data_IF_146358013325
#
_entry.id   IF_146358013325
#
_cell.length_a   1.000
_cell.length_b   1.000
_cell.length_c   1.000
_cell.angle_alpha   90.00
_cell.angle_beta   90.00
_cell.angle_gamma   90.00
#
_symmetry.space_group_name_H-M   'P 1'
#
loop_
_entity.id
_entity.type
_entity.pdbx_description
1 polymer ?
#
# COMPACT_ATOMS: atom_id res chain seq x y z
N UNK A 1 31.71 3.83 -47.27
CA UNK A 1 32.13 4.81 -45.82
C UNK A 1 31.14 5.82 -45.69
N UNK A 2 30.27 5.97 -46.12
CA UNK A 2 29.23 7.23 -46.38
C UNK A 2 27.88 6.61 -46.42
N UNK A 3 27.62 5.34 -45.99
CA UNK A 3 26.32 4.96 -46.03
C UNK A 3 26.53 4.23 -44.29
N UNK A 4 26.90 3.99 -43.97
CA UNK A 4 27.04 4.11 -42.35
C UNK A 4 26.93 5.13 -41.71
N UNK A 5 27.31 6.63 -42.00
CA UNK A 5 27.26 7.64 -41.65
C UNK A 5 25.66 8.21 -41.37
N UNK A 6 24.95 7.72 -42.57
CA UNK A 6 23.74 8.09 -42.80
C UNK A 6 22.61 7.28 -41.60
N UNK A 7 22.93 6.20 -41.70
CA UNK A 7 21.86 5.32 -40.73
C UNK A 7 22.20 5.64 -38.79
N UNK A 8 23.57 6.24 -38.87
CA UNK A 8 23.82 6.73 -37.73
C UNK A 8 22.96 7.71 -37.57
N UNK A 9 22.72 8.95 -38.39
CA UNK A 9 22.12 10.37 -38.06
C UNK A 9 20.76 10.19 -38.10
N UNK A 10 20.39 9.08 -38.60
CA UNK A 10 18.47 8.45 -38.67
C UNK A 10 17.86 8.06 -37.62
N UNK A 11 19.32 7.34 -36.70
CA UNK A 11 18.84 6.72 -35.53
C UNK A 11 19.14 7.76 -34.23
N UNK A 12 19.71 8.40 -34.55
CA UNK A 12 19.88 10.00 -33.55
C UNK A 12 18.32 10.60 -33.66
N UNK A 13 18.37 11.19 -34.81
CA UNK A 13 17.05 11.55 -35.14
C UNK A 13 15.77 10.97 -34.64
N UNK A 14 15.53 9.44 -34.61
CA UNK A 14 14.45 8.70 -34.36
C UNK A 14 14.79 8.58 -32.45
N UNK A 15 15.62 8.99 -32.18
CA UNK A 15 15.66 8.71 -30.53
C UNK A 15 15.09 10.25 -29.63
N UNK A 16 15.21 11.21 -30.70
CA UNK A 16 14.71 12.81 -30.33
C UNK A 16 13.29 12.97 -29.62
N UNK A 17 13.01 11.75 -31.09
CA UNK A 17 11.19 11.98 -31.29
C UNK A 17 10.17 11.18 -29.74
N UNK A 18 10.86 10.53 -29.52
CA UNK A 18 10.35 9.37 -28.57
C UNK A 18 10.07 10.06 -26.68
N UNK A 19 11.36 11.45 -26.64
CA UNK A 19 10.80 11.39 -25.64
C UNK A 19 9.59 12.35 -25.26
N UNK A 20 8.91 11.44 -25.49
CA UNK A 20 7.30 11.67 -24.88
C UNK A 20 7.28 12.36 -23.60
N UNK A 21 7.83 13.60 -23.38
CA UNK A 21 7.90 14.23 -21.89
C UNK A 21 6.47 13.80 -21.19
N UNK A 22 6.26 13.36 -20.70
CA UNK A 22 4.86 12.78 -19.69
C UNK A 22 4.68 14.10 -19.21
N UNK A 23 4.13 15.04 -19.64
CA UNK A 23 3.17 16.20 -19.34
C UNK A 23 2.43 15.70 -17.84
N UNK A 24 3.07 15.69 -16.99
CA UNK A 24 3.09 15.49 -15.66
C UNK A 24 1.86 16.37 -15.57
N UNK A 25 0.67 15.69 -15.08
CA UNK A 25 -0.13 16.53 -14.47
C UNK A 25 -0.25 17.84 -13.34
N UNK A 26 0.61 18.68 -13.89
CA UNK A 26 0.95 19.53 -12.83
C UNK A 26 -0.36 20.80 -12.65
N UNK A 27 -1.80 20.12 -13.40
CA UNK A 27 -2.61 21.67 -13.78
C UNK A 27 -3.16 20.99 -12.08
N UNK A 28 -3.45 20.21 -10.66
CA UNK A 28 -3.72 20.13 -9.85
C UNK A 28 -3.71 21.01 -8.44
N UNK A 29 -2.89 21.87 -8.75
CA UNK A 29 -2.13 22.29 -7.01
C UNK A 29 -1.81 24.16 -7.46
N UNK A 30 -2.10 24.33 -8.70
CA UNK A 30 -1.69 25.34 -9.45
C UNK A 30 -2.82 26.74 -9.11
N UNK A 31 -4.45 25.86 -9.05
CA UNK A 31 -5.43 26.88 -8.87
C UNK A 31 -6.18 26.80 -7.86
N UNK A 32 -5.60 26.13 -5.87
CA UNK A 32 -6.18 25.77 -4.93
C UNK A 32 -6.54 26.86 -4.50
N UNK A 33 -5.68 28.26 -4.61
CA UNK A 33 -5.80 29.68 -3.67
C UNK A 33 -6.88 30.36 -4.57
N UNK A 34 -6.94 30.69 -6.25
CA UNK A 34 -7.82 31.02 -7.04
C UNK A 34 -9.12 30.38 -6.89
N UNK A 35 -9.32 29.25 -6.81
CA UNK A 35 -10.64 28.53 -6.34
C UNK A 35 -11.48 28.43 -5.15
N UNK A 36 -10.90 28.86 -4.10
CA UNK A 36 -10.91 29.19 -2.93
C UNK A 36 -11.55 30.81 -2.65
N UNK A 37 -10.68 31.54 -3.28
CA UNK A 37 -11.17 33.09 -3.22
C UNK A 37 -12.76 32.72 -3.82
N UNK A 38 -12.38 32.38 -5.84
CA UNK A 38 -13.89 32.36 -6.31
C UNK A 38 -14.86 31.58 -5.35
N UNK A 39 -14.94 30.69 -4.58
CA UNK A 39 -15.85 30.53 -3.66
C UNK A 39 -16.32 31.11 -2.77
N UNK A 40 -15.54 31.59 -1.71
CA UNK A 40 -15.87 32.83 -1.02
C UNK A 40 -16.56 34.21 -1.41
N UNK A 41 -16.36 34.49 -2.79
CA UNK A 41 -16.72 35.90 -3.20
C UNK A 41 -18.47 35.35 -3.86
N UNK A 42 -18.10 34.11 -4.24
CA UNK A 42 -19.40 33.32 -5.09
C UNK A 42 -20.85 33.57 -3.72
N UNK A 43 -20.27 32.75 -3.06
CA UNK A 43 -20.93 32.68 -1.39
C UNK A 43 -21.26 33.70 -0.71
N UNK A 44 -20.82 35.11 -0.60
CA UNK A 44 -20.77 36.17 -0.78
C UNK A 44 -21.73 36.56 -1.19
N UNK A 45 -22.10 37.08 -2.21
CA UNK A 45 -23.37 36.82 -3.78
C UNK A 45 -24.67 36.68 -3.70
N UNK A 46 -24.15 35.19 -3.72
CA UNK A 46 -25.52 34.53 -3.94
C UNK A 46 -26.24 34.34 -2.11
N UNK A 47 -27.44 35.27 -2.02
CA UNK A 47 -28.28 34.71 -1.23
C UNK A 47 -28.87 33.44 -1.56
N UNK A 48 -29.20 33.12 -2.60
CA UNK A 48 -30.09 32.15 -3.51
C UNK A 48 -29.82 31.24 -4.88
N UNK A 49 -29.87 30.15 -4.44
CA UNK A 49 -30.03 29.15 -5.65
C UNK A 49 -28.84 28.83 -6.21
N UNK A 50 -28.65 26.87 -6.34
CA UNK A 50 -27.06 26.31 -7.01
C UNK A 50 -26.62 26.82 -8.38
N UNK A 51 -27.62 27.65 -9.52
CA UNK A 51 -27.44 27.47 -10.78
C UNK A 51 -26.37 28.91 -11.00
N UNK A 52 -27.07 29.98 -10.24
CA UNK A 52 -25.90 31.14 -10.49
C UNK A 52 -25.05 31.37 -9.46
N UNK A 53 -24.50 30.48 -8.60
CA UNK A 53 -23.54 30.25 -8.22
C UNK A 53 -22.27 29.46 -8.78
N UNK A 54 -22.83 28.53 -9.66
CA UNK A 54 -21.90 27.56 -10.62
C UNK A 54 -21.25 28.81 -11.54
N UNK A 55 -22.26 29.51 -12.35
CA UNK A 55 -21.94 30.43 -12.99
C UNK A 55 -20.82 31.79 -12.80
N UNK A 56 -21.41 32.24 -11.68
CA UNK A 56 -20.16 33.16 -10.90
C UNK A 56 -18.81 32.35 -10.69
N UNK A 57 -18.78 31.26 -10.08
CA UNK A 57 -17.25 30.44 -10.05
C UNK A 57 -16.61 30.10 -11.18
N UNK A 58 -17.34 30.11 -12.39
CA UNK A 58 -16.66 29.83 -13.37
C UNK A 58 -16.21 31.40 -14.48
N UNK A 59 -17.15 32.48 -14.28
CA UNK A 59 -16.40 33.41 -14.72
C UNK A 59 -15.39 34.37 -13.54
N UNK A 60 -15.67 34.13 -12.05
CA UNK A 60 -14.30 34.16 -11.89
C UNK A 60 -12.93 33.91 -11.73
N UNK A 61 -13.26 32.20 -12.49
CA UNK A 61 -12.25 32.04 -12.85
C UNK A 61 -11.50 32.19 -13.79
N UNK A 62 -12.26 32.56 -14.93
CA UNK A 62 -11.43 33.40 -15.97
C UNK A 62 -10.80 34.88 -16.41
N UNK A 63 -11.77 35.34 -14.74
CA UNK A 63 -11.16 37.13 -15.25
C UNK A 63 -10.70 37.06 -13.81
N UNK A 64 -9.28 36.07 -13.52
CA UNK A 64 -8.70 36.34 -12.48
C UNK A 64 -7.77 37.58 -12.36
N UNK A 65 -7.76 38.18 -11.78
CA UNK A 65 -6.73 39.66 -11.08
C UNK A 65 -6.10 38.78 -9.79
N UNK A 66 -4.95 38.86 -9.76
CA UNK A 66 -4.62 38.16 -8.39
C UNK A 66 -4.23 39.57 -7.79
N UNK A 67 -4.05 40.08 -6.02
CA UNK A 67 -3.52 40.72 -5.50
C UNK A 67 -1.83 40.90 -5.86
N UNK A 68 -1.21 42.64 -5.76
CA UNK A 68 0.03 42.57 -5.56
C UNK A 68 0.29 43.18 -7.17
N UNK A 69 1.66 44.15 -7.04
CA UNK A 69 1.73 44.65 -8.47
C UNK A 69 3.59 44.09 -8.48
N UNK A 70 3.58 43.96 -9.95
CA UNK A 70 4.51 43.50 -10.68
C UNK A 70 5.77 44.32 -10.40
N UNK A 71 7.12 43.99 -10.60
CA UNK A 71 8.39 44.40 -10.18
C UNK A 71 8.26 45.59 -11.58
N UNK A 72 8.26 46.26 -11.48
CA UNK A 72 8.81 47.37 -12.41
C UNK A 72 10.50 47.25 -13.07
N UNK A 73 10.72 46.50 -14.04
CA UNK A 73 12.01 46.28 -14.81
C UNK A 73 12.53 47.99 -15.06
N UNK A 74 13.48 48.05 -14.28
CA UNK A 74 13.80 49.65 -15.59
C UNK A 74 15.01 49.27 -16.29
N UNK A 75 15.04 48.15 -16.71
CA UNK A 75 16.35 47.16 -18.29
C UNK A 75 15.58 48.07 -19.22
N UNK A 76 16.60 48.35 -20.14
CA UNK A 76 16.72 48.68 -21.13
C UNK A 76 16.09 47.85 -22.28
N UNK A 77 15.11 48.56 -23.24
CA UNK A 77 13.41 47.46 -23.75
C UNK A 77 14.40 46.06 -24.72
N UNK A 78 15.63 46.03 -24.95
CA UNK A 78 16.57 45.68 -25.66
C UNK A 78 17.32 44.53 -25.26
N UNK A 79 17.51 44.63 -23.66
CA UNK A 79 18.09 43.32 -22.79
C UNK A 79 16.62 42.78 -22.16
N UNK A 80 15.01 42.58 -22.96
CA UNK A 80 13.90 41.68 -22.44
C UNK A 80 14.10 40.58 -23.20
N UNK A 81 13.85 39.57 -22.70
CA UNK A 81 13.27 38.76 -23.28
C UNK A 81 12.20 38.40 -24.10
N UNK A 82 11.93 38.25 -25.07
CA UNK A 82 10.88 38.51 -26.07
C UNK A 82 10.03 36.85 -25.71
N UNK A 83 9.22 36.32 -24.67
CA UNK A 83 9.35 35.25 -24.27
C UNK A 83 7.78 35.87 -23.29
N UNK A 84 6.28 35.30 -24.14
CA UNK A 84 5.69 34.86 -23.94
C UNK A 84 5.09 33.71 -23.09
N UNK A 85 5.19 33.55 -21.47
CA UNK A 85 4.81 32.42 -20.89
C UNK A 85 3.44 32.37 -20.11
N UNK A 86 2.93 33.73 -20.55
CA UNK A 86 1.42 33.80 -19.69
C UNK A 86 0.68 35.01 -20.63
N UNK A 87 -0.79 35.47 -20.78
CA UNK A 87 -1.45 35.86 -21.48
C UNK A 87 -2.75 36.23 -20.03
N UNK A 88 -2.61 35.97 -18.60
CA UNK A 88 -3.45 36.52 -17.65
C UNK A 88 -3.07 35.99 -16.73
N UNK A 89 -3.30 35.98 -15.38
CA UNK A 89 -2.70 36.04 -14.37
C UNK A 89 -3.55 34.39 -13.68
N UNK A 90 -4.76 34.02 -14.50
CA UNK A 90 -4.68 32.44 -14.45
C UNK A 90 -4.22 31.74 -14.89
N UNK A 91 -3.23 32.02 -15.88
CA UNK A 91 -2.18 30.63 -16.13
C UNK A 91 -1.15 31.12 -14.86
N UNK A 92 -0.57 31.24 -14.61
CA UNK A 92 0.29 31.68 -13.29
C UNK A 92 0.09 31.14 -11.98
N UNK A 93 1.31 30.13 -11.73
CA UNK A 93 0.77 28.89 -10.37
C UNK A 93 0.59 30.27 -8.98
N UNK A 94 0.25 29.51 -8.30
CA UNK A 94 -0.31 30.09 -6.97
C UNK A 94 -0.48 31.96 -7.13
N UNK A 95 0.61 32.64 -6.06
CA UNK A 95 0.24 34.08 -6.14
C UNK A 95 1.04 34.96 -7.06
N UNK A 96 1.69 34.23 -7.93
CA UNK A 96 2.00 34.45 -9.55
C UNK A 96 1.66 35.64 -10.11
N UNK A 97 1.79 36.65 -10.53
CA UNK A 97 1.32 37.30 -11.74
C UNK A 97 1.62 37.15 -13.31
N UNK A 98 0.95 37.43 -13.79
CA UNK A 98 1.21 37.45 -15.53
C UNK A 98 2.09 38.85 -15.51
N UNK A 99 3.55 39.19 -15.41
CA UNK A 99 4.01 40.27 -15.50
C UNK A 99 4.53 40.33 -16.81
N UNK A 100 4.38 41.80 -17.65
CA UNK A 100 4.66 42.15 -18.68
C UNK A 100 6.33 42.60 -18.70
N UNK A 101 7.11 42.73 -19.76
CA UNK A 101 8.48 43.13 -19.46
C UNK A 101 9.06 42.55 -20.55
N UNK A 102 8.95 44.55 -21.15
CA UNK A 102 9.78 44.68 -22.53
C UNK A 102 8.81 43.98 -23.79
N UNK A 103 9.03 42.89 -23.98
CA UNK A 103 8.29 42.83 -25.92
C UNK A 103 7.66 41.44 -25.16
N UNK A 104 7.13 41.03 -23.80
CA UNK A 104 7.05 39.67 -23.85
C UNK A 104 6.26 39.60 -22.41
N UNK A 105 6.03 38.70 -21.52
CA UNK A 105 5.28 38.63 -20.51
C UNK A 105 5.34 37.31 -19.75
N UNK A 106 5.88 36.88 -18.41
CA UNK A 106 6.40 35.71 -17.53
C UNK A 106 5.61 36.18 -16.29
N UNK A 107 5.41 34.45 -15.75
CA UNK A 107 4.96 34.64 -14.10
C UNK A 107 5.69 35.14 -13.70
N UNK A 108 5.63 35.79 -12.63
CA UNK A 108 6.55 36.79 -11.17
C UNK A 108 5.67 36.50 -9.94
N UNK A 109 6.74 36.61 -9.21
CA UNK A 109 5.97 36.81 -7.70
C UNK A 109 5.76 38.39 -7.62
N UNK A 110 4.67 38.82 -6.96
CA UNK A 110 4.50 40.65 -6.87
C UNK A 110 5.51 40.76 -5.77
N UNK A 111 5.37 42.33 -5.91
CA UNK A 111 6.92 42.17 -4.72
C UNK A 111 6.40 43.33 -3.89
N UNK A 112 4.67 43.69 -3.32
CA UNK A 112 3.74 44.79 -2.26
C UNK A 112 3.18 43.15 -1.65
N UNK A 113 3.33 42.16 -2.23
CA UNK A 113 1.91 40.83 -1.35
C UNK A 113 1.77 40.93 -0.51
N UNK A 114 3.38 40.82 0.57
CA UNK A 114 2.83 40.88 2.04
C UNK A 114 2.50 41.87 3.26
N UNK A 115 2.70 42.91 2.06
CA UNK A 115 2.07 44.55 2.70
C UNK A 115 0.91 45.18 2.68
N UNK A 116 0.28 44.62 1.40
CA UNK A 116 -1.10 44.78 0.79
C UNK A 116 -1.87 44.63 1.61
N UNK A 117 -2.50 45.86 2.31
CA UNK A 117 -3.47 45.58 2.90
C UNK A 117 -4.73 45.48 2.72
N UNK A 118 -5.96 44.52 3.15
CA UNK A 118 -7.25 43.70 3.21
C UNK A 118 -6.97 42.28 2.82
N UNK A 119 -5.61 42.26 2.57
CA UNK A 119 -5.33 40.89 3.28
C UNK A 119 -5.40 40.07 3.95
N UNK A 120 -5.38 38.76 4.57
CA UNK A 120 -5.44 37.77 5.52
C UNK A 120 -3.90 37.59 5.66
N UNK A 121 -3.54 37.58 7.19
CA UNK A 121 -2.30 37.09 7.31
C UNK A 121 -1.65 35.88 7.02
N UNK A 122 -0.49 35.97 6.52
CA UNK A 122 0.09 34.43 6.30
C UNK A 122 0.00 33.77 7.88
N UNK A 123 -0.25 32.43 7.66
CA UNK A 123 -0.15 31.58 8.53
C UNK A 123 0.59 30.98 9.16
N UNK A 124 1.51 30.54 10.39
CA UNK A 124 2.27 29.92 11.27
C UNK A 124 2.11 28.79 11.17
N UNK A 125 2.41 27.54 10.76
CA UNK A 125 1.98 26.17 11.04
C UNK A 125 3.42 25.73 12.24
N UNK A 126 2.08 25.19 12.88
CA UNK A 126 2.86 24.66 14.52
C UNK A 126 2.99 23.04 13.86
N UNK A 127 4.25 22.27 14.57
CA UNK A 127 3.95 21.13 14.72
C UNK A 127 2.97 20.43 15.03
N UNK A 128 2.73 19.32 13.92
CA UNK A 128 1.99 18.22 14.39
C UNK A 128 2.32 17.17 15.24
N UNK A 129 0.78 17.24 16.03
CA UNK A 129 0.87 16.44 17.26
C UNK A 129 -0.13 15.35 17.31
N UNK A 130 0.55 14.24 17.71
CA UNK A 130 -0.20 12.77 17.77
C UNK A 130 -0.69 12.68 19.21
N UNK A 131 -2.05 12.66 19.32
CA UNK A 131 -3.10 12.49 20.24
C UNK A 131 -3.63 11.06 20.89
N UNK A 132 -4.00 10.46 21.57
CA UNK A 132 -4.31 9.54 22.07
C UNK A 132 -5.55 8.56 20.75
N UNK A 133 -5.43 7.49 20.50
CA UNK A 133 -5.69 6.68 19.09
C UNK A 133 -5.43 7.02 18.00
N UNK A 134 -4.66 7.47 17.60
CA UNK A 134 -3.82 7.89 16.54
C UNK A 134 -4.41 9.17 16.00
N UNK A 135 -5.22 9.99 16.97
CA UNK A 135 -5.70 10.93 15.78
C UNK A 135 -4.72 11.98 15.85
N UNK A 136 -4.42 12.68 15.41
CA UNK A 136 -3.16 13.93 14.52
C UNK A 136 -3.81 15.07 14.35
N UNK A 137 -3.03 16.11 15.12
CA UNK A 137 -3.95 17.53 15.17
C UNK A 137 -2.52 18.17 14.57
N UNK A 138 -3.23 19.10 13.96
CA UNK A 138 -2.78 19.69 13.08
C UNK A 138 -3.23 21.40 13.75
N UNK A 139 -2.26 22.42 13.77
CA UNK A 139 -2.58 24.12 14.33
C UNK A 139 -2.25 24.87 13.22
N UNK A 140 -2.63 26.16 13.11
CA UNK A 140 -2.09 27.23 12.57
C UNK A 140 -1.93 28.24 13.36
N UNK A 141 -1.46 29.93 13.71
CA UNK A 141 -1.88 31.13 13.88
C UNK A 141 -2.40 31.56 12.73
N UNK A 142 -3.00 32.56 13.35
CA UNK A 142 -3.86 33.64 12.03
C UNK A 142 -2.99 34.10 11.13
N UNK A 143 -1.52 34.28 11.81
CA UNK A 143 -0.45 34.89 11.56
C UNK A 143 -0.23 36.06 12.13
N UNK A 144 1.37 36.46 12.57
CA UNK A 144 1.89 37.72 12.91
C UNK A 144 1.95 39.11 11.85
N UNK A 145 1.20 39.50 11.77
CA UNK A 145 0.97 40.49 10.56
C UNK A 145 0.73 42.20 11.14
N UNK A 146 1.18 42.73 11.23
CA UNK A 146 0.63 43.88 11.68
C UNK A 146 -1.00 44.04 12.08
N UNK A 147 -1.82 44.38 13.33
CA UNK A 147 -2.99 45.01 13.08
C UNK A 147 -3.73 44.78 12.25
N UNK A 148 -4.80 43.96 12.47
CA UNK A 148 -6.62 44.13 12.97
C UNK A 148 -6.63 45.09 11.93
N UNK A 149 -6.08 45.49 11.42
CA UNK A 149 -7.17 46.11 9.86
C UNK A 149 -8.38 44.74 9.66
N UNK A 150 -9.24 44.72 9.92
CA UNK A 150 -10.31 44.07 10.12
C UNK A 150 -10.23 43.36 8.15
N UNK A 151 -9.56 42.04 8.21
CA UNK A 151 -9.85 41.59 6.61
C UNK A 151 -11.39 41.25 6.43
N UNK A 152 -11.99 42.06 5.71
CA UNK A 152 -13.24 42.55 5.35
C UNK A 152 -13.98 40.72 4.96
N UNK A 153 -14.86 40.17 5.77
CA UNK A 153 -15.11 39.06 5.61
C UNK A 153 -15.05 37.79 5.73
N UNK A 154 -15.04 36.81 5.45
CA UNK A 154 -15.12 35.28 5.85
C UNK A 154 -13.77 34.75 4.97
N UNK A 155 -12.39 34.28 6.42
CA UNK A 155 -11.26 33.60 6.06
C UNK A 155 -11.65 31.89 6.03
N UNK A 156 -10.89 31.78 4.40
CA UNK A 156 -10.75 29.67 4.07
C UNK A 156 -9.21 29.96 4.56
N UNK A 157 -8.90 28.98 5.05
CA UNK A 157 -7.76 28.46 4.93
C UNK A 157 -7.60 26.73 4.21
N UNK A 158 -6.98 26.81 3.37
CA UNK A 158 -6.51 25.53 2.51
C UNK A 158 -5.00 24.85 3.38
N UNK A 159 -5.31 23.68 3.54
CA UNK A 159 -4.24 22.61 4.43
C UNK A 159 -3.94 21.75 3.26
N UNK A 160 -2.41 21.83 3.01
CA UNK A 160 -1.63 21.24 1.75
C UNK A 160 -0.31 20.48 2.60
N UNK A 161 -0.40 19.36 2.38
CA UNK A 161 1.20 17.95 2.44
C UNK A 161 1.25 18.16 1.59
N UNK A 162 2.97 17.94 1.79
CA UNK A 162 3.76 16.80 1.11
C UNK A 162 4.39 15.75 1.95
N UNK A 163 5.09 14.52 1.15
CA UNK A 163 5.19 13.35 1.91
C UNK A 163 6.26 12.68 1.42
N UNK A 164 7.31 11.98 2.20
CA UNK A 164 7.93 11.05 1.15
C UNK A 164 7.52 9.54 2.34
N UNK A 165 8.14 8.48 1.44
CA UNK A 165 8.34 7.12 1.96
C UNK A 165 9.87 7.04 2.89
N UNK A 166 9.73 6.81 3.95
CA UNK A 166 11.06 5.88 4.44
C UNK A 166 11.02 5.89 6.07
N UNK A 167 12.70 5.56 6.55
CA UNK A 167 12.79 5.45 7.90
C UNK A 167 13.67 6.37 8.81
N UNK A 168 13.75 7.64 7.51
CA UNK A 168 14.24 8.87 7.76
C UNK A 168 13.95 9.91 7.06
N UNK A 169 13.81 11.05 7.39
CA UNK A 169 13.04 12.40 7.01
C UNK A 169 14.16 12.78 5.81
N UNK A 170 14.20 13.23 4.47
CA UNK A 170 15.07 13.38 3.89
C UNK A 170 14.15 14.33 2.79
N UNK A 171 14.39 15.73 2.65
CA UNK A 171 13.69 16.58 2.11
C UNK A 171 13.49 16.41 0.65
N UNK A 172 14.48 16.17 -0.05
CA UNK A 172 15.27 15.67 -1.43
C UNK A 172 13.94 14.83 -1.91
N UNK A 173 13.38 14.29 -1.10
CA UNK A 173 12.68 12.79 -1.44
C UNK A 173 11.13 13.47 -1.41
N UNK A 174 10.78 14.36 -0.87
CA UNK A 174 9.72 15.30 -0.75
C UNK A 174 8.88 14.97 -1.92
N UNK A 175 7.66 14.77 -2.00
CA UNK A 175 6.58 14.80 -3.61
C UNK A 175 6.22 16.20 -4.16
N UNK A 176 4.84 16.27 -5.02
CA UNK A 176 4.60 17.36 -4.88
C UNK A 176 3.46 18.14 -3.87
N UNK A 177 2.88 19.45 -3.69
CA UNK A 177 1.90 19.43 -2.26
C UNK A 177 0.73 19.14 -2.90
N UNK A 178 0.08 18.08 -1.77
CA UNK A 178 -1.24 17.80 -2.12
C UNK A 178 -2.51 18.55 -1.14
N UNK A 179 -3.35 19.14 -1.85
CA UNK A 179 -4.54 19.48 -1.07
C UNK A 179 -5.16 18.89 0.03
N UNK A 180 -5.11 18.74 1.27
CA UNK A 180 -5.79 17.96 1.99
C UNK A 180 -7.07 18.55 2.37
N UNK A 181 -7.49 19.40 2.38
CA UNK A 181 -8.94 20.29 3.08
C UNK A 181 -8.85 21.14 3.33
N UNK A 182 -10.23 22.07 2.97
CA UNK A 182 -10.78 23.47 3.28
C UNK A 182 -11.16 23.83 4.22
N UNK A 183 -10.81 24.71 5.20
CA UNK A 183 -11.58 24.80 6.55
C UNK A 183 -11.69 26.47 6.90
N UNK A 184 -12.82 26.55 8.06
CA UNK A 184 -12.50 28.20 8.28
C UNK A 184 -12.19 28.06 9.78
N UNK A 185 -11.56 26.84 10.27
CA UNK A 185 -11.07 26.77 12.15
C UNK A 185 -9.46 26.40 11.69
N UNK A 186 -8.96 27.38 12.75
CA UNK A 186 -7.52 27.43 13.05
C UNK A 186 -6.81 26.24 13.55
N UNK A 187 -7.29 24.96 13.28
CA UNK A 187 -7.19 23.76 13.78
C UNK A 187 -8.00 22.34 13.48
N UNK A 188 -7.74 21.73 13.12
CA UNK A 188 -7.86 20.68 12.49
C UNK A 188 -7.62 19.14 13.23
N UNK A 189 -8.17 18.22 13.17
CA UNK A 189 -7.68 16.54 13.33
C UNK A 189 -8.20 15.54 12.75
N UNK A 190 -7.26 15.01 12.29
CA UNK A 190 -7.04 13.91 11.69
C UNK A 190 -7.21 12.43 11.96
N UNK A 191 -7.48 12.12 11.39
CA UNK A 191 -8.03 10.26 11.97
C UNK A 191 -8.00 9.16 10.74
N UNK A 192 -6.71 8.48 10.89
CA UNK A 192 -6.44 7.57 9.51
C UNK A 192 -6.41 7.75 8.15
N UNK A 193 -6.03 9.10 7.62
CA UNK A 193 -5.34 10.04 6.74
C UNK A 193 -4.29 9.86 6.89
N UNK A 194 -3.64 10.26 7.44
CA UNK A 194 -1.93 10.03 7.39
C UNK A 194 -1.78 8.52 7.34
N UNK A 195 -0.67 7.94 6.80
CA UNK A 195 -0.06 6.54 6.84
C UNK A 195 0.87 6.59 7.40
N UNK A 196 1.46 5.14 7.95
CA UNK A 196 2.75 4.85 9.08
C UNK A 196 4.01 4.78 7.73
N UNK A 197 4.98 4.91 8.28
CA UNK A 197 6.06 4.74 7.21
C UNK A 197 6.16 5.82 6.37
N UNK A 198 6.01 7.21 6.84
CA UNK A 198 5.98 8.48 5.71
C UNK A 198 6.41 9.29 6.84
N UNK A 199 6.90 10.34 6.30
CA UNK A 199 7.16 11.71 6.69
C UNK A 199 6.35 12.79 5.60
N UNK A 200 5.63 13.46 6.84
CA UNK A 200 5.15 14.73 6.39
C UNK A 200 5.16 15.93 6.94
N UNK A 201 5.23 16.82 5.83
CA UNK A 201 5.44 18.67 6.20
C UNK A 201 3.84 19.37 5.30
N UNK A 202 3.37 20.34 6.77
CA UNK A 202 2.49 21.04 6.24
C UNK A 202 2.61 22.29 5.50
N UNK A 203 1.59 22.48 5.06
CA UNK A 203 1.72 24.24 4.89
C UNK A 203 0.27 24.84 4.63
N UNK A 204 -0.07 25.99 5.09
CA UNK A 204 -1.03 26.45 5.39
C UNK A 204 -1.34 27.67 4.44
N UNK A 205 -2.62 28.31 3.76
CA UNK A 205 -2.39 29.38 2.85
C UNK A 205 -4.07 29.69 3.51
N UNK A 206 -4.23 30.91 4.08
CA UNK A 206 -5.04 32.18 4.17
C UNK A 206 -5.90 32.82 3.13
N UNK A 207 -7.35 32.65 2.63
CA UNK A 207 -7.41 33.10 1.39
C UNK A 207 -8.83 34.25 2.14
N UNK A 208 -9.33 35.10 1.42
CA UNK A 208 -9.95 36.07 1.79
C UNK A 208 -10.46 36.26 0.24
N UNK A 209 -11.31 36.95 0.26
CA UNK A 209 -12.70 37.63 -0.92
C UNK A 209 -11.34 38.84 -1.56
N UNK A 210 -10.55 39.31 -1.05
CA UNK A 210 -9.44 39.98 -1.84
C UNK A 210 -8.03 39.17 -2.43
N UNK A 211 -7.90 38.12 -1.55
CA UNK A 211 -6.89 37.12 -2.37
C UNK A 211 -6.32 36.26 -1.29
N UNK A 212 -5.24 36.06 -1.41
CA UNK A 212 -4.04 35.77 -0.60
C UNK A 212 -3.00 36.26 -0.76
N UNK A 213 -1.99 35.63 0.50
CA UNK A 213 -0.77 36.22 0.81
C UNK A 213 0.23 35.01 0.46
N UNK A 214 -0.49 33.64 -0.39
CA UNK A 214 0.15 32.57 -0.52
C UNK A 214 0.39 31.81 0.86
N UNK A 215 1.04 30.83 0.26
CA UNK A 215 1.51 29.33 1.27
C UNK A 215 2.35 30.22 2.58
N UNK A 216 1.96 29.45 3.97
CA UNK A 216 3.04 29.22 5.12
C UNK A 216 4.58 29.12 4.65
N UNK A 217 5.19 29.17 5.04
CA UNK A 217 6.52 28.27 5.56
C UNK A 217 5.91 26.80 6.30
N UNK A 218 6.56 26.07 5.58
CA UNK A 218 6.20 24.52 5.68
C UNK A 218 6.54 24.06 7.18
N UNK A 219 5.48 23.11 8.08
CA UNK A 219 5.78 23.02 9.49
C UNK A 219 6.92 22.06 9.23
N UNK A 220 7.52 21.95 10.94
CA UNK A 220 8.84 21.07 11.19
C UNK A 220 8.23 19.34 10.10
N UNK A 221 8.83 18.53 10.26
CA UNK A 221 9.07 16.69 9.91
C UNK A 221 8.18 16.68 10.78
N UNK A 222 6.87 15.41 10.46
CA UNK A 222 6.17 14.95 11.24
C UNK A 222 6.26 13.29 10.57
N UNK A 223 6.55 12.67 12.00
CA UNK A 223 5.55 11.02 11.36
C UNK A 223 5.00 10.99 12.33
N UNK A 224 3.79 9.42 11.60
CA UNK A 224 2.90 8.90 12.98
C UNK A 224 3.64 7.95 13.56
N UNK A 225 3.62 8.18 14.96
CA UNK A 225 4.70 7.02 15.84
C UNK A 225 3.96 5.82 15.54
N UNK A 226 3.00 5.53 14.83
CA UNK A 226 2.94 3.74 14.31
C UNK A 226 3.56 3.69 13.39
N UNK A 227 4.73 2.83 13.70
CA UNK A 227 5.72 2.23 12.26
C UNK A 227 5.11 1.51 11.08
N UNK A 228 5.56 1.12 10.13
CA UNK A 228 4.61 0.82 8.55
C UNK A 228 4.57 -0.80 9.19
N UNK A 229 3.54 -0.78 8.58
CA UNK A 229 2.56 -2.27 8.92
C UNK A 229 2.50 -2.96 7.45
N UNK A 230 3.03 -4.33 7.59
CA UNK A 230 3.04 -5.34 6.58
C UNK A 230 2.09 -4.92 5.60
N UNK A 231 2.34 -4.99 4.05
CA UNK A 231 0.91 -5.01 2.93
C UNK A 231 0.18 -5.81 3.40
N UNK A 232 -1.00 -5.96 2.85
CA UNK A 232 -2.37 -6.64 3.28
C UNK A 232 -2.11 -7.68 2.07
N UNK A 233 -2.44 -8.88 2.03
CA UNK A 233 -2.30 -10.08 1.19
C UNK A 233 -3.55 -9.49 0.14
N UNK A 234 -3.34 -9.92 -1.39
CA UNK A 234 -4.25 -9.38 -2.09
C UNK A 234 -5.26 -10.24 -2.18
N UNK A 235 -6.52 -9.35 -2.74
CA UNK A 235 -8.02 -10.07 -2.21
C UNK A 235 -8.55 -10.87 -3.54
N UNK A 236 -9.75 -11.41 -3.54
CA UNK A 236 -10.50 -11.50 -4.87
C UNK A 236 -9.46 -12.79 -5.86
N UNK A 237 -8.85 -13.72 -5.69
CA UNK A 237 -8.10 -14.18 -6.22
C UNK A 237 -9.44 -15.24 -7.32
N UNK A 238 -9.11 -15.31 -8.77
CA UNK A 238 -9.48 -15.83 -9.41
C UNK A 238 -8.79 -17.11 -10.04
N UNK A 239 -8.92 -17.77 -10.81
CA UNK A 239 -8.63 -18.59 -12.22
C UNK A 239 -9.47 -18.93 -13.07
N UNK A 240 -8.61 -18.54 -14.17
CA UNK A 240 -9.09 -18.93 -15.71
C UNK A 240 -8.43 -19.74 -16.28
N UNK A 241 -9.37 -20.76 -17.02
CA UNK A 241 -8.37 -21.86 -18.01
C UNK A 241 -8.15 -21.02 -19.29
N UNK A 242 -7.31 -20.77 -19.80
CA UNK A 242 -6.70 -20.03 -21.35
C UNK A 242 -6.52 -20.40 -22.37
N UNK A 243 -5.92 -21.60 -22.16
CA UNK A 243 -5.83 -22.58 -23.51
C UNK A 243 -5.37 -23.86 -22.72
N UNK A 244 -5.45 -25.11 -24.18
CA UNK A 244 -4.77 -26.30 -23.80
C UNK A 244 -4.17 -26.40 -25.19
N UNK A 245 -2.50 -26.77 -24.79
CA UNK A 245 -1.73 -26.85 -26.02
C UNK A 245 -0.71 -27.96 -25.51
N UNK A 246 -0.79 -29.04 -26.26
CA UNK A 246 0.60 -29.79 -26.47
C UNK A 246 0.40 -30.61 -24.93
N UNK A 247 -1.04 -30.84 -24.54
CA UNK A 247 -0.86 -31.69 -23.57
C UNK A 247 -1.38 -30.97 -22.21
N UNK A 248 -1.02 -29.61 -22.47
CA UNK A 248 -0.99 -29.13 -21.66
C UNK A 248 -1.80 -27.63 -20.84
N UNK A 249 -1.60 -27.23 -19.52
CA UNK A 249 -2.80 -26.36 -19.43
C UNK A 249 -2.22 -25.29 -19.48
N UNK A 250 -2.54 -23.72 -19.82
CA UNK A 250 -2.44 -22.40 -19.62
C UNK A 250 -3.44 -22.12 -18.91
N UNK A 251 -3.26 -20.88 -17.55
CA UNK A 251 -3.96 -20.71 -16.33
C UNK A 251 -3.63 -18.89 -16.54
N UNK A 252 -5.27 -18.31 -15.91
CA UNK A 252 -4.35 -16.88 -15.87
C UNK A 252 -5.29 -16.86 -14.47
N UNK A 253 -4.21 -16.95 -13.25
CA UNK A 253 -4.29 -16.14 -12.19
C UNK A 253 -4.33 -14.70 -12.04
N UNK A 254 -5.65 -14.59 -11.33
CA UNK A 254 -5.97 -12.81 -11.22
C UNK A 254 -6.19 -12.92 -9.98
N UNK A 255 -5.87 -11.30 -9.40
CA UNK A 255 -5.99 -11.05 -8.23
C UNK A 255 -6.27 -9.28 -7.75
N UNK A 256 -7.06 -8.97 -6.75
CA UNK A 256 -7.30 -7.50 -6.88
C UNK A 256 -6.42 -6.69 -6.06
N UNK A 257 -5.97 -5.97 -6.33
CA UNK A 257 -4.74 -4.96 -5.18
C UNK A 257 -5.18 -4.58 -4.07
N UNK A 258 -4.36 -5.34 -3.07
CA UNK A 258 -4.81 -4.60 -1.73
C UNK A 258 -4.30 -3.10 -1.54
N UNK A 259 -5.23 -2.20 -0.58
CA UNK A 259 -4.85 -0.82 -0.25
C UNK A 259 -3.75 -1.00 0.93
N UNK A 260 -2.56 -0.75 0.77
CA UNK A 260 -1.80 -0.72 1.07
C UNK A 260 -1.06 0.73 1.95
N UNK A 261 -0.35 1.27 3.57
CA UNK A 261 0.14 2.22 3.69
C UNK A 261 1.17 2.23 2.97
N UNK A 262 2.34 1.47 2.87
CA UNK A 262 3.35 1.51 1.58
C UNK A 262 2.98 1.24 0.64
N UNK A 263 3.93 1.35 -0.52
CA UNK A 263 3.61 1.38 -2.18
C UNK A 263 4.30 0.04 -2.28
N UNK A 264 3.06 -0.47 -3.06
CA UNK A 264 3.79 -2.15 -3.35
C UNK A 264 4.28 -2.10 -4.13
N UNK A 265 5.91 -2.80 -4.14
CA UNK A 265 7.14 -3.16 -4.98
C UNK A 265 6.59 -4.17 -6.04
N UNK A 266 6.04 -5.17 -5.80
CA UNK A 266 5.56 -6.46 -6.69
C UNK A 266 4.95 -7.10 -6.18
N UNK A 267 4.35 -8.58 -6.90
CA UNK A 267 3.36 -9.36 -6.04
C UNK A 267 4.90 -10.10 -6.10
N UNK A 268 4.65 -11.68 -5.89
CA UNK A 268 5.34 -12.82 -5.69
C UNK A 268 4.12 -14.06 -6.00
N UNK A 269 3.97 -14.79 -7.04
CA UNK A 269 3.42 -15.14 -7.32
C UNK A 269 3.96 -16.92 -7.08
N UNK A 270 3.69 -18.23 -6.92
CA UNK A 270 3.84 -19.08 -6.07
C UNK A 270 2.38 -20.33 -6.77
N UNK A 271 3.08 -21.45 -7.32
CA UNK A 271 2.22 -22.92 -7.52
C UNK A 271 2.86 -23.79 -7.72
N UNK A 272 2.03 -25.13 -6.82
CA UNK A 272 2.74 -26.01 -6.68
C UNK A 272 1.97 -27.39 -7.37
N UNK A 273 1.94 -28.25 -8.23
CA UNK A 273 1.05 -29.63 -8.14
C UNK A 273 0.98 -30.84 -6.90
N UNK A 274 0.25 -30.69 -6.94
CA UNK A 274 0.07 -31.92 -5.77
C UNK A 274 0.44 -33.65 -6.56
N UNK A 275 1.42 -34.26 -6.22
CA UNK A 275 1.44 -35.76 -7.21
C UNK A 275 0.87 -36.22 -5.58
N UNK A 276 0.10 -37.26 -5.86
CA UNK A 276 -0.72 -38.55 -5.59
C UNK A 276 0.43 -39.52 -5.66
N UNK A 277 1.23 -39.78 -4.42
CA UNK A 277 2.56 -40.72 -3.99
C UNK A 277 1.39 -41.63 -4.00
N UNK A 278 1.92 -42.46 -5.07
CA UNK A 278 1.65 -43.90 -4.53
C UNK A 278 2.78 -44.29 -3.91
N UNK A 279 2.54 -44.94 -2.57
CA UNK A 279 3.42 -45.36 -1.39
C UNK A 279 4.05 -44.32 -0.40
N UNK A 280 2.78 -43.26 0.06
CA UNK A 280 3.76 -42.52 1.34
C UNK A 280 4.75 -41.41 1.60
N UNK A 281 5.76 -41.41 0.61
CA UNK A 281 6.43 -40.71 0.52
C UNK A 281 6.12 -39.09 -0.27
N UNK A 282 6.18 -38.12 0.61
CA UNK A 282 6.15 -36.67 0.34
C UNK A 282 7.24 -36.34 -0.74
N UNK A 283 6.87 -36.56 -1.93
CA UNK A 283 7.82 -36.08 -3.05
C UNK A 283 7.86 -34.60 -2.91
N UNK A 284 8.72 -34.52 -2.67
CA UNK A 284 9.19 -32.72 -2.54
C UNK A 284 8.38 -32.00 -3.54
N UNK A 285 7.36 -31.33 -2.86
CA UNK A 285 6.42 -29.83 -4.05
C UNK A 285 7.35 -29.08 -4.53
N UNK A 286 7.69 -29.78 -5.89
CA UNK A 286 8.47 -28.48 -6.33
C UNK A 286 7.82 -27.14 -6.42
N UNK A 287 7.86 -26.31 -5.30
CA UNK A 287 7.19 -24.74 -5.68
C UNK A 287 8.19 -23.95 -6.56
N UNK A 288 6.98 -23.63 -7.60
CA UNK A 288 7.63 -23.16 -8.49
C UNK A 288 7.15 -21.49 -8.02
N UNK A 289 8.14 -20.41 -8.63
CA UNK A 289 7.53 -19.19 -8.03
C UNK A 289 7.61 -17.92 -9.47
N UNK A 290 7.24 -17.13 -9.50
CA UNK A 290 7.37 -15.79 -10.11
C UNK A 290 7.07 -14.54 -9.07
N UNK A 291 7.76 -13.07 -9.42
CA UNK A 291 7.89 -12.05 -9.61
C UNK A 291 6.86 -11.54 -10.64
N UNK A 292 5.93 -10.65 -9.90
CA UNK A 292 5.11 -9.98 -10.95
C UNK A 292 4.97 -8.62 -10.88
N UNK A 293 5.42 -7.76 -11.70
CA UNK A 293 4.90 -5.95 -11.44
C UNK A 293 3.84 -5.47 -10.65
N UNK A 294 4.60 -4.87 -10.06
CA UNK A 294 3.22 -3.44 -9.10
C UNK A 294 2.31 -3.00 -10.03
N UNK A 295 2.49 -2.91 -11.42
CA UNK A 295 1.17 -2.78 -12.41
C UNK A 295 0.72 -4.10 -13.06
N UNK A 296 0.71 -4.74 -12.58
CA UNK A 296 0.12 -6.03 -13.15
C UNK A 296 -1.03 -6.77 -11.91
N UNK A 297 -2.01 -7.31 -11.88
CA UNK A 297 -2.63 -7.70 -11.37
C UNK A 297 -3.03 -9.40 -11.59
N UNK A 298 -2.14 -9.99 -12.67
CA UNK A 298 -2.53 -11.19 -12.58
C UNK A 298 -0.91 -11.90 -13.46
N UNK A 299 -1.51 -13.30 -13.83
CA UNK A 299 0.15 -13.82 -14.10
C UNK A 299 -0.56 -14.98 -15.09
N UNK A 300 0.12 -15.53 -16.31
CA UNK A 300 -0.10 -16.69 -16.94
C UNK A 300 0.84 -17.48 -16.33
N UNK A 301 0.37 -19.13 -15.96
CA UNK A 301 1.09 -20.53 -15.64
C UNK A 301 1.05 -21.11 -16.40
N UNK A 302 2.01 -21.45 -17.19
CA UNK A 302 1.81 -22.74 -18.08
C UNK A 302 2.40 -23.60 -17.63
N UNK A 303 2.40 -24.77 -18.79
CA UNK A 303 2.83 -26.36 -18.59
C UNK A 303 1.99 -26.62 -17.26
N UNK A 304 0.97 -26.25 -16.84
CA UNK A 304 -0.07 -27.07 -15.97
C UNK A 304 -0.37 -28.48 -16.72
N UNK A 305 0.01 -29.73 -15.68
CA UNK A 305 -0.87 -30.63 -16.26
C UNK A 305 -1.99 -31.13 -16.31
N UNK A 306 -2.55 -31.55 -16.71
CA UNK A 306 -4.39 -31.76 -17.27
C UNK A 306 -4.56 -32.82 -16.27
N UNK A 307 -5.44 -32.75 -15.59
CA UNK A 307 -6.03 -33.59 -14.31
C UNK A 307 -5.19 -33.94 -13.30
N UNK A 308 -4.95 -32.56 -13.36
CA UNK A 308 -4.01 -32.35 -11.71
C UNK A 308 -4.37 -31.22 -10.79
N UNK A 309 -4.26 -31.28 -9.03
CA UNK A 309 -4.43 -30.09 -8.37
C UNK A 309 -3.26 -29.51 -8.35
N UNK A 310 -3.25 -28.06 -8.05
CA UNK A 310 -2.64 -26.92 -8.50
C UNK A 310 -2.76 -26.09 -7.13
N UNK A 311 -2.20 -25.99 -6.07
CA UNK A 311 -2.09 -25.15 -5.26
C UNK A 311 -0.99 -23.95 -5.50
N UNK A 312 -2.09 -22.57 -5.51
CA UNK A 312 -1.82 -21.10 -5.72
C UNK A 312 -1.56 -20.25 -5.07
N UNK A 313 -0.69 -19.69 -4.49
CA UNK A 313 -0.85 -18.36 -3.89
C UNK A 313 0.23 -16.79 -4.63
N UNK A 314 -0.41 -16.08 -3.66
CA UNK A 314 -0.18 -14.83 -4.08
C UNK A 314 0.40 -13.67 -2.95
N UNK A 315 1.48 -13.43 -2.42
CA UNK A 315 2.18 -12.35 -1.93
C UNK A 315 2.45 -11.10 -2.27
N UNK A 316 2.18 -10.07 -1.54
CA UNK A 316 2.58 -8.56 -2.04
C UNK A 316 3.44 -8.63 -1.21
N UNK A 317 4.79 -7.63 -1.75
CA UNK A 317 5.92 -7.53 -1.54
C UNK A 317 5.86 -5.57 -1.12
N UNK A 318 5.77 -5.28 0.06
CA UNK A 318 6.49 -3.46 -0.22
C UNK A 318 7.87 -2.91 0.49
N UNK A 319 8.40 -2.23 0.22
CA UNK A 319 9.77 -1.97 0.69
C UNK A 319 9.83 -0.72 1.69
N UNK A 320 10.24 -0.94 2.83
CA UNK A 320 10.54 0.53 3.55
C UNK A 320 12.42 0.05 4.21
N UNK A 321 12.55 1.26 3.38
CA UNK A 321 14.04 1.71 3.96
C UNK A 321 14.68 0.58 2.63
N UNK A 322 15.83 -0.15 3.21
CA UNK A 322 16.56 -1.06 2.98
C UNK A 322 15.82 -2.55 3.52
N UNK A 323 14.37 -2.63 4.13
CA UNK A 323 13.90 -3.70 4.82
C UNK A 323 12.90 -4.12 3.46
N UNK A 324 12.34 -5.97 3.14
CA UNK A 324 11.43 -5.84 2.53
C UNK A 324 10.00 -5.83 3.71
N UNK A 325 8.87 -5.58 3.42
CA UNK A 325 7.79 -5.66 4.29
C UNK A 325 6.61 -6.99 3.22
N UNK A 326 6.26 -8.34 4.10
CA UNK A 326 6.07 -9.15 2.77
C UNK A 326 4.46 -9.51 3.61
N UNK A 327 3.35 -9.34 3.00
CA UNK A 327 2.08 -9.84 3.57
C UNK A 327 1.61 -11.19 3.47
N UNK A 328 0.62 -11.82 4.34
CA UNK A 328 0.35 -13.15 4.05
C UNK A 328 0.57 -13.37 2.86
N UNK A 329 0.23 -14.72 2.51
CA UNK A 329 -0.35 -15.45 1.28
C UNK A 329 -1.80 -15.18 0.86
N UNK A 330 -2.18 -15.24 0.04
CA UNK A 330 -2.98 -15.62 -0.55
C UNK A 330 -3.82 -16.99 -1.31
N UNK A 331 -4.26 -17.04 -0.79
CA UNK A 331 -4.44 -18.95 -1.71
C UNK A 331 -5.89 -19.43 -2.50
N UNK A 332 -5.66 -20.15 -3.08
CA UNK A 332 -6.78 -20.69 -3.95
C UNK A 332 -6.25 -22.03 -4.22
N UNK A 333 -7.28 -22.98 -4.48
CA UNK A 333 -6.81 -23.99 -5.23
C UNK A 333 -7.50 -23.99 -6.70
N UNK A 334 -6.77 -25.11 -7.90
CA UNK A 334 -7.28 -25.05 -8.80
C UNK A 334 -6.97 -26.45 -9.60
N UNK A 335 -8.65 -27.79 -10.12
CA UNK A 335 -8.30 -28.48 -10.41
C UNK A 335 -8.54 -28.44 -12.11
N UNK A 336 -7.44 -28.61 -12.93
CA UNK A 336 -7.45 -28.75 -14.43
C UNK A 336 -8.28 -29.53 -14.85
N UNK A 337 -8.86 -30.66 -13.94
CA UNK A 337 -10.17 -31.26 -14.88
C UNK A 337 -11.56 -30.75 -14.98
N UNK A 338 -11.51 -29.78 -14.19
CA UNK A 338 -12.72 -28.71 -14.39
C UNK A 338 -12.42 -27.96 -15.90
N UNK A 339 -11.75 -28.36 -17.15
CA UNK A 339 -11.46 -27.73 -17.95
C UNK A 339 -12.72 -28.49 -19.35
N UNK A 340 -13.08 -29.70 -18.99
CA UNK A 340 -13.89 -29.95 -19.51
C UNK A 340 -15.29 -30.44 -19.42
N UNK A 341 -15.81 -29.45 -18.58
CA UNK A 341 -17.14 -28.76 -18.50
C UNK A 341 -18.10 -30.00 -17.60
N UNK A 342 -17.93 -29.87 -16.29
CA UNK A 342 -19.47 -29.63 -15.39
C UNK A 342 -18.44 -28.72 -14.26
N UNK A 343 -19.78 -27.68 -13.66
CA UNK A 343 -18.88 -27.92 -12.20
C UNK A 343 -19.65 -28.24 -11.28
N UNK A 344 -18.36 -28.98 -10.25
CA UNK A 344 -18.98 -29.86 -9.07
C UNK A 344 -19.90 -29.05 -8.61
N UNK A 345 -21.39 -29.59 -8.05
CA UNK A 345 -22.36 -29.26 -7.01
C UNK A 345 -21.55 -28.55 -5.42
N UNK A 346 -22.58 -27.46 -5.40
CA UNK A 346 -22.30 -27.56 -3.74
C UNK A 346 -22.70 -28.08 -2.84
N UNK A 347 -21.25 -28.69 -2.18
CA UNK A 347 -21.41 -29.36 -0.94
C UNK A 347 -22.23 -28.99 0.02
N UNK A 348 -23.52 -29.70 0.22
CA UNK A 348 -24.66 -29.80 1.41
C UNK A 348 -23.60 -29.70 2.92
N UNK A 349 -23.67 -28.79 3.92
CA UNK A 349 -23.01 -28.47 4.96
C UNK A 349 -23.19 -30.09 5.64
N UNK A 350 -22.12 -30.90 6.50
CA UNK A 350 -22.25 -32.33 6.91
C UNK A 350 -21.13 -31.28 7.95
N UNK A 351 -21.76 -32.18 9.15
CA UNK A 351 -20.36 -31.95 10.36
C UNK A 351 -19.29 -32.95 10.76
N UNK A 352 -18.24 -31.85 10.03
CA UNK A 352 -17.41 -32.78 9.74
C UNK A 352 -16.31 -32.47 11.13
N UNK A 353 -16.42 -32.55 12.07
CA UNK A 353 -15.51 -32.79 13.03
C UNK A 353 -14.55 -34.08 13.25
N UNK A 354 -13.16 -33.17 13.64
CA UNK A 354 -12.45 -34.13 13.43
C UNK A 354 -12.02 -35.13 14.86
N UNK A 355 -12.19 -36.41 15.34
CA UNK A 355 -12.03 -36.78 15.77
C UNK A 355 -10.49 -37.82 15.97
N UNK A 356 -10.51 -38.38 17.52
CA UNK A 356 -9.08 -38.98 17.75
C UNK A 356 -8.02 -38.51 16.93
N UNK A 357 -7.66 -37.37 17.50
CA UNK A 357 -6.83 -36.50 17.25
C UNK A 357 -5.39 -36.84 18.39
N UNK A 358 -4.55 -37.65 18.63
CA UNK A 358 -3.40 -37.95 19.19
C UNK A 358 -2.25 -38.14 19.19
N UNK A 359 -1.06 -37.68 20.13
CA UNK A 359 0.21 -38.12 20.07
C UNK A 359 0.38 -39.42 20.30
N UNK A 360 1.30 -39.62 19.43
CA UNK A 360 2.07 -41.20 19.42
C UNK A 360 3.23 -40.85 19.88
N UNK A 361 4.67 -40.27 19.72
CA UNK A 361 5.59 -39.89 20.08
C UNK A 361 6.54 -38.51 19.89
N UNK A 362 7.01 -38.61 20.91
CA UNK A 362 8.48 -37.56 20.21
C UNK A 362 9.81 -38.23 20.22
N UNK A 363 9.91 -38.16 18.82
CA UNK A 363 11.46 -38.17 18.05
C UNK A 363 12.59 -37.30 18.08
N UNK A 364 13.27 -37.78 18.32
CA UNK A 364 14.71 -36.99 17.38
C UNK A 364 15.27 -37.48 16.26
N UNK A 365 15.43 -36.34 15.62
CA UNK A 365 15.83 -36.93 13.80
C UNK A 365 16.25 -35.54 13.20
N UNK A 366 17.90 -35.84 12.63
CA UNK A 366 18.46 -34.80 12.21
C UNK A 366 18.68 -33.38 13.18
N UNK A 367 19.05 -33.83 14.28
CA UNK A 367 19.62 -32.62 15.30
C UNK A 367 17.85 -31.28 15.57
N UNK A 368 16.91 -32.59 15.29
CA UNK A 368 15.46 -31.52 15.65
C UNK A 368 14.82 -32.17 16.64
N UNK A 369 13.51 -32.04 17.49
CA UNK A 369 12.62 -33.00 18.06
C UNK A 369 11.36 -32.65 16.82
N UNK A 370 10.75 -33.75 16.82
CA UNK A 370 9.68 -33.88 16.00
C UNK A 370 8.62 -34.94 17.32
N UNK A 371 7.13 -34.42 16.79
CA UNK A 371 6.05 -34.70 17.68
C UNK A 371 5.20 -35.69 16.22
N UNK A 372 4.99 -37.09 15.89
CA UNK A 372 4.17 -37.75 15.49
C UNK A 372 2.65 -37.41 16.48
N UNK A 373 1.62 -37.01 15.39
CA UNK A 373 0.47 -37.14 15.52
C UNK A 373 -0.37 -37.62 14.60
N UNK A 374 -1.28 -38.25 15.33
CA UNK A 374 -2.84 -38.96 14.10
C UNK A 374 -4.09 -38.93 14.91
N UNK A 375 -5.11 -38.65 13.67
CA UNK A 375 -6.41 -38.83 13.87
C UNK A 375 -7.31 -39.65 13.23
N UNK A 376 -8.57 -40.30 13.55
CA UNK A 376 -9.28 -40.65 12.97
C UNK A 376 -9.59 -40.00 11.22
N UNK A 377 -9.89 -41.38 10.17
CA UNK A 377 -10.13 -40.75 8.93
C UNK A 377 -11.88 -40.07 8.89
N UNK A 378 -12.09 -38.60 8.22
CA UNK A 378 -13.15 -38.37 8.35
C UNK A 378 -14.10 -39.65 6.93
N UNK A 379 -15.87 -39.75 7.91
CA UNK A 379 -15.97 -41.19 7.17
C UNK A 379 -16.26 -40.56 5.81
N UNK A 380 -16.17 -40.70 4.79
CA UNK A 380 -16.32 -40.20 3.36
C UNK A 380 -15.57 -41.32 2.18
N UNK A 381 -16.83 -42.05 1.94
CA UNK A 381 -16.72 -43.31 0.78
C UNK A 381 -16.30 -42.76 -0.67
N UNK A 382 -17.16 -41.38 -1.46
CA UNK A 382 -16.88 -40.99 -1.99
C UNK A 382 -16.49 -39.31 -2.73
N UNK A 383 -15.63 -39.15 -1.88
CA UNK A 383 -15.04 -37.49 -2.14
C UNK A 383 -13.33 -37.89 -2.05
N UNK A 384 -12.69 -36.91 -2.71
CA UNK A 384 -11.32 -37.22 -2.64
C UNK A 384 -10.96 -36.95 -1.05
N UNK A 385 -9.37 -37.31 -1.07
CA UNK A 385 -9.39 -37.55 0.43
C UNK A 385 -9.15 -36.07 1.03
N UNK A 386 -10.00 -35.77 2.05
CA UNK A 386 -10.19 -34.05 2.77
C UNK A 386 -8.90 -33.95 3.16
N UNK A 387 -9.03 -32.31 2.97
CA UNK A 387 -6.94 -31.89 3.43
C UNK A 387 -7.17 -31.38 5.05
N UNK A 388 -6.70 -32.03 5.71
CA UNK A 388 -6.54 -30.89 7.06
C UNK A 388 -5.38 -29.77 7.19
N UNK A 389 -5.21 -29.09 8.20
CA UNK A 389 -5.13 -28.01 7.92
C UNK A 389 -4.56 -27.69 9.43
N UNK A 390 -3.36 -28.07 9.74
CA UNK A 390 -2.54 -28.31 11.07
C UNK A 390 -1.59 -26.99 11.79
N UNK A 391 -2.34 -26.59 12.51
CA UNK A 391 -1.67 -25.41 13.13
C UNK A 391 -1.24 -25.47 14.98
N UNK A 392 0.16 -25.49 15.01
CA UNK A 392 0.51 -25.60 16.08
C UNK A 392 1.69 -23.90 16.60
N UNK A 393 1.51 -23.97 17.85
CA UNK A 393 1.65 -22.85 18.78
C UNK A 393 2.59 -23.01 19.76
N UNK A 394 3.37 -22.32 20.29
CA UNK A 394 4.06 -22.66 21.84
C UNK A 394 3.28 -21.72 22.46
N UNK A 395 2.84 -22.73 23.41
CA UNK A 395 2.00 -22.05 24.77
C UNK A 395 2.72 -21.53 25.91
N UNK A 396 3.65 -22.52 26.27
CA UNK A 396 4.86 -21.78 27.30
C UNK A 396 5.67 -22.41 27.01
N UNK A 397 6.76 -21.79 27.74
CA UNK A 397 8.61 -22.57 27.76
C UNK A 397 8.41 -22.29 29.15
N UNK A 398 9.95 -22.82 29.43
CA UNK A 398 10.27 -22.83 30.96
C UNK A 398 11.83 -21.43 30.74
N UNK A 399 12.11 -21.50 29.68
CA UNK A 399 13.31 -20.66 29.45
C UNK A 399 12.19 -19.13 28.64
N UNK A 400 12.94 -17.78 29.73
CA UNK A 400 12.85 -16.71 29.03
C UNK A 400 13.10 -16.10 27.90
N UNK A 401 11.98 -15.66 27.07
CA UNK A 401 12.78 -15.43 25.73
C UNK A 401 13.10 -15.83 23.95
N UNK A 402 12.11 -16.98 23.92
CA UNK A 402 11.92 -17.53 22.46
C UNK A 402 10.28 -16.84 22.11
N UNK A 403 10.70 -16.10 20.79
CA UNK A 403 9.17 -15.40 20.54
C UNK A 403 8.33 -16.77 20.33
N UNK A 404 7.11 -16.53 20.55
CA UNK A 404 5.77 -17.19 20.45
C UNK A 404 5.65 -17.67 18.54
N UNK A 405 6.27 -18.35 18.30
CA UNK A 405 6.52 -19.15 17.07
C UNK A 405 4.61 -19.97 16.88
N UNK A 406 4.17 -19.03 15.71
CA UNK A 406 3.35 -20.31 14.84
C UNK A 406 3.22 -20.70 13.74
N UNK A 407 3.62 -22.25 13.55
CA UNK A 407 3.63 -22.71 12.52
C UNK A 407 2.18 -23.46 11.82
N UNK A 408 2.21 -23.56 10.71
CA UNK A 408 1.00 -24.40 9.92
C UNK A 408 1.41 -24.91 8.66
N UNK A 409 0.86 -26.15 8.93
CA UNK A 409 0.83 -27.39 7.37
C UNK A 409 -0.30 -27.90 7.01
N UNK A 410 -0.19 -28.34 5.94
CA UNK A 410 -1.08 -28.85 5.50
C UNK A 410 -0.91 -30.22 4.71
N UNK A 411 -1.69 -31.21 5.33
CA UNK A 411 -1.21 -33.08 4.92
C UNK A 411 -2.61 -33.65 4.88
N UNK A 412 -3.29 -34.21 3.27
CA UNK A 412 -3.83 -35.17 3.02
C UNK A 412 -3.98 -36.70 4.00
N UNK A 413 -2.75 -37.03 4.78
CA UNK A 413 -2.67 -38.29 5.32
C UNK A 413 -3.22 -37.82 6.93
N UNK A 414 -3.65 -39.16 7.40
CA UNK A 414 -4.46 -38.62 8.82
C UNK A 414 -3.34 -38.61 10.30
N UNK A 415 -1.75 -38.75 10.04
CA UNK A 415 -0.70 -38.29 10.16
C UNK A 415 -0.35 -37.25 9.68
N UNK A 416 0.59 -36.90 10.94
CA UNK A 416 1.39 -35.64 10.76
C UNK A 416 3.10 -35.88 11.51
N UNK A 417 4.38 -35.52 11.36
CA UNK A 417 5.30 -35.06 12.27
C UNK A 417 5.33 -33.47 12.30
N UNK A 418 5.21 -32.54 13.51
CA UNK A 418 5.07 -31.83 13.77
C UNK A 418 6.61 -31.53 13.92
N UNK A 419 6.94 -30.31 13.44
CA UNK A 419 8.08 -30.36 13.67
C UNK A 419 8.88 -28.87 14.17
N UNK A 420 9.98 -28.47 14.42
CA UNK A 420 10.73 -27.20 15.43
C UNK A 420 10.13 -27.02 16.76
N UNK A 421 10.25 -28.19 17.42
CA UNK A 421 10.03 -28.24 18.99
C UNK A 421 11.36 -28.21 19.62
N UNK A 422 11.19 -27.19 21.07
CA UNK A 422 12.08 -26.83 21.51
C UNK A 422 11.62 -27.77 22.96
N UNK A 423 12.82 -28.25 23.61
CA UNK A 423 12.99 -28.72 25.20
C UNK A 423 12.04 -27.85 26.16
N UNK A 424 11.53 -28.50 27.10
CA UNK A 424 10.44 -28.00 28.12
C UNK A 424 9.65 -26.87 27.86
N UNK A 425 9.07 -26.70 26.39
CA UNK A 425 8.26 -26.46 26.07
C UNK A 425 6.81 -26.92 25.84
N UNK A 426 5.65 -26.00 26.05
CA UNK A 426 4.59 -26.78 25.99
C UNK A 426 3.78 -26.08 24.23
N UNK A 427 3.31 -26.64 23.64
CA UNK A 427 2.52 -26.77 22.16
C UNK A 427 1.04 -26.91 21.85
N UNK A 428 0.04 -26.04 21.45
CA UNK A 428 -1.20 -26.65 21.44
C UNK A 428 -1.00 -26.58 19.73
N UNK A 429 -1.70 -27.44 19.21
CA UNK A 429 -1.85 -28.04 18.09
C UNK A 429 -3.38 -28.28 17.62
N UNK A 430 -3.38 -28.09 16.50
CA UNK A 430 -5.44 -27.64 15.91
C UNK A 430 -5.32 -28.45 14.84
N UNK A 431 -5.86 -29.10 14.24
CA UNK A 431 -6.23 -30.19 13.21
C UNK A 431 -7.61 -30.07 12.83
N UNK A 432 -7.76 -29.39 11.08
CA UNK A 432 -9.01 -28.23 11.07
C UNK A 432 -8.92 -28.62 9.76
N UNK A 433 -9.68 -28.61 9.18
CA UNK A 433 -10.75 -29.22 7.99
C UNK A 433 -10.73 -27.66 7.01
N UNK A 434 -11.19 -26.91 7.42
CA UNK A 434 -11.18 -25.42 7.13
C UNK A 434 -9.68 -24.84 7.23
N UNK A 435 -9.18 -24.00 6.82
CA UNK A 435 -8.47 -23.04 6.53
C UNK A 435 -8.77 -21.82 8.12
N UNK A 436 -9.78 -21.38 8.19
CA UNK A 436 -10.16 -20.65 9.34
C UNK A 436 -11.59 -21.09 9.63
N UNK A 437 -11.78 -22.08 10.80
CA UNK A 437 -12.34 -22.44 11.66
C UNK A 437 -12.67 -21.06 12.61
N UNK A 438 -13.96 -21.06 12.82
CA UNK A 438 -14.27 -20.29 14.02
C UNK A 438 -14.26 -20.76 15.59
N UNK A 439 -14.06 -22.11 15.64
CA UNK A 439 -13.80 -22.97 16.61
C UNK A 439 -13.02 -23.76 15.76
N UNK A 440 -11.54 -24.33 16.82
CA UNK A 440 -10.94 -25.38 16.21
C UNK A 440 -11.59 -26.87 16.03
N UNK A 441 -11.70 -27.74 15.22
CA UNK A 441 -12.43 -29.27 14.86
C UNK A 441 -11.88 -29.90 15.58
N UNK A 442 -10.31 -30.10 15.99
CA UNK A 442 -9.71 -30.85 17.42
C UNK A 442 -8.52 -29.72 17.64
N UNK A 443 -8.15 -29.76 18.97
CA UNK A 443 -7.16 -29.34 19.69
C UNK A 443 -6.53 -30.35 20.54
N UNK A 444 -5.27 -30.64 20.66
CA UNK A 444 -4.28 -31.24 21.36
C UNK A 444 -3.16 -30.38 21.87
N UNK A 445 -2.53 -30.50 23.24
CA UNK A 445 -1.85 -30.18 23.77
C UNK A 445 -0.36 -31.04 23.89
N UNK A 446 0.88 -30.58 23.40
CA UNK A 446 1.58 -31.38 23.68
C UNK A 446 2.99 -30.73 24.58
N UNK A 447 3.59 -31.60 25.60
CA UNK A 447 4.26 -31.06 26.14
C UNK A 447 5.75 -31.99 26.09
N UNK A 448 6.74 -31.46 25.61
CA UNK A 448 7.99 -31.60 24.85
C UNK A 448 9.01 -31.75 26.19
N UNK A 449 9.32 -33.57 26.78
CA UNK A 449 10.29 -33.34 27.92
C UNK A 449 11.18 -32.34 27.47
N UNK A 450 12.04 -32.54 29.05
CA UNK A 450 13.62 -32.00 28.71
C UNK A 450 14.61 -32.64 27.93
N UNK A 451 15.94 -32.56 27.85
CA UNK A 451 17.15 -32.74 26.70
C UNK A 451 17.55 -34.13 27.88
N UNK A 452 17.50 -34.17 29.46
CA UNK A 452 17.94 -35.01 29.87
C UNK A 452 17.12 -36.45 29.89
N UNK A 453 15.97 -36.17 29.94
CA UNK A 453 15.02 -37.04 29.53
C UNK A 453 15.22 -38.28 28.14
N UNK A 454 15.79 -37.40 27.11
CA UNK A 454 15.76 -38.42 25.98
C UNK A 454 17.37 -39.02 26.06
N UNK A 455 18.00 -38.09 27.08
CA UNK A 455 19.55 -38.81 26.90
C UNK A 455 19.16 -40.15 27.83
N UNK A 456 18.39 -40.23 29.06
CA UNK A 456 17.98 -41.89 29.24
C UNK A 456 17.83 -42.39 28.94
N UNK A 457 16.80 -41.83 28.08
CA UNK A 457 16.17 -43.05 26.98
C UNK A 457 17.22 -43.75 26.29
N UNK A 458 18.13 -43.23 25.40
CA UNK A 458 19.10 -43.46 25.04
C UNK A 458 20.31 -44.42 25.02
N UNK A 459 20.47 -44.19 26.72
CA UNK A 459 21.36 -44.81 27.41
C UNK A 459 20.60 -46.57 27.94
N UNK A 460 19.19 -46.05 27.68
CA UNK A 460 18.75 -47.87 28.11
C UNK A 460 18.28 -48.70 26.65
N UNK A 461 18.91 -47.80 25.61
CA UNK A 461 18.68 -49.06 24.49
C UNK A 461 17.54 -48.69 23.65
N UNK A 462 16.43 -47.83 24.41
CA UNK A 462 15.26 -47.64 23.59
C UNK A 462 14.82 -46.78 22.49
N UNK A 463 16.01 -45.95 22.21
CA UNK A 463 15.86 -45.09 20.90
C UNK A 463 17.47 -45.67 19.77
N UNK A 464 16.91 -45.83 18.76
CA UNK A 464 17.76 -46.16 17.66
C UNK A 464 17.70 -45.03 17.30
N UNK A 465 19.11 -44.42 17.18
CA UNK A 465 19.76 -43.07 16.53
C UNK A 465 20.20 -43.79 14.86
N UNK A 466 19.13 -43.17 14.22
CA UNK A 466 19.34 -43.23 12.55
C UNK A 466 18.77 -41.64 12.31
#
# INVERSE_FOLDING_TARGET
MMLKLFVLLIAVCQMQVLGRTRRFSRSQTTNSLSRARCDLMCLEKSKEGNSETHQCRSKCRIQEHKPGTCRIQDSPKWAAACIESCNSDSQCDGTQRCCHHGCGSSCSEPVDLLTLAGLPAMPIVEEAKEKRRGKIQIRWSGGVGDVARAVPGRVLYILEEQHHVGPKYEEMRLGDWNMMLRTNKTKVSLRDVLKSGRWYRFRVASVGTSGSRGFSNPSPPFTPRRGPRPPPKPKKLKVRPLKIENGTVTVKLEWKEPQSDLPILRYKAFWSRRARGIGGELDSVLVNHQNVPKNQNYIEIRDLQPNSMYFLQVQTISQFGLGKLRSEKAEIFYNTTSINGVPPEPLRKRDNKIRGLKLHKIIWYNHKLKARISWEPLPNVYELPGRYHIHWKTLKCDKLRKQHRSLSATTEQTTFDIYELDYRCTYIVNVNKSLKPKVPDSELIIKVPSCEYFQKKVNNGTILMT
#
